data_IF_774541002087
#
_entry.id   IF_774541002087
#
_cell.length_a   1.000
_cell.length_b   1.000
_cell.length_c   1.000
_cell.angle_alpha   90.00
_cell.angle_beta   90.00
_cell.angle_gamma   90.00
#
_symmetry.space_group_name_H-M   'P 1'
#
loop_
_entity.id
_entity.type
_entity.pdbx_description
1 polymer ?
#
# COMPACT_ATOMS: atom_id res chain seq x y z
N UNK A 1 -6.33 17.75 6.46
CA UNK A 1 -4.94 16.42 5.94
C UNK A 1 -5.82 15.57 7.27
N UNK A 2 -5.82 14.32 7.32
CA UNK A 2 -6.21 13.12 7.91
C UNK A 2 -4.90 12.09 8.28
N UNK A 3 -4.44 11.83 9.22
CA UNK A 3 -3.18 10.83 9.38
C UNK A 3 -3.69 9.73 10.40
N UNK A 4 -2.64 8.75 9.78
CA UNK A 4 -2.91 7.33 9.84
C UNK A 4 -2.16 6.67 10.36
N UNK A 5 -1.77 5.68 11.03
CA UNK A 5 -0.53 4.72 11.40
C UNK A 5 -1.16 3.47 10.88
N UNK A 6 0.48 2.99 10.14
CA UNK A 6 0.57 1.37 9.61
C UNK A 6 0.53 0.34 11.04
N UNK A 7 -0.08 -0.87 10.67
CA UNK A 7 -0.20 -1.93 11.70
C UNK A 7 1.29 -2.23 11.92
N UNK A 8 2.48 -2.29 10.77
CA UNK A 8 3.88 -2.59 10.20
C UNK A 8 4.39 -2.19 11.76
N UNK A 9 4.18 -0.65 12.48
CA UNK A 9 5.07 -0.25 13.27
C UNK A 9 4.27 -1.26 14.48
N UNK A 10 3.30 -2.19 14.72
CA UNK A 10 2.90 -2.85 16.21
C UNK A 10 2.69 -4.49 15.41
N UNK A 11 3.42 -4.85 15.02
CA UNK A 11 3.21 -6.27 14.44
C UNK A 11 3.01 -6.89 15.58
N UNK A 12 3.12 -6.97 16.97
CA UNK A 12 2.77 -7.71 18.17
C UNK A 12 1.40 -7.28 18.60
N UNK A 13 0.83 -6.07 18.32
CA UNK A 13 -0.10 -5.79 19.19
C UNK A 13 -1.56 -6.52 18.65
N UNK A 14 -2.56 -6.39 19.75
CA UNK A 14 -3.47 -6.87 19.62
C UNK A 14 -4.88 -5.93 18.74
N UNK A 15 -6.00 -6.58 17.97
CA UNK A 15 -6.73 -5.88 17.36
C UNK A 15 -7.24 -4.43 18.63
N UNK A 16 -7.72 -5.03 19.91
CA UNK A 16 -8.09 -4.03 20.71
C UNK A 16 -6.93 -2.70 21.02
N UNK A 17 -5.48 -3.12 21.18
CA UNK A 17 -4.65 -2.29 21.30
C UNK A 17 -4.33 -1.35 20.02
N UNK A 18 -4.52 -1.58 19.03
CA UNK A 18 -4.38 -1.31 17.84
C UNK A 18 -5.40 -0.12 17.55
N UNK A 19 -6.69 -0.20 17.79
CA UNK A 19 -7.91 0.49 17.61
C UNK A 19 -7.83 1.66 18.74
N UNK A 20 -7.30 0.58 19.80
CA UNK A 20 -7.51 1.78 21.30
C UNK A 20 -6.14 3.01 20.89
N UNK A 21 -4.82 2.57 20.62
CA UNK A 21 -3.91 3.30 20.58
C UNK A 21 -4.46 4.22 18.92
N UNK A 22 -4.53 4.34 18.48
CA UNK A 22 -5.03 4.96 17.23
C UNK A 22 -6.34 6.20 17.86
N UNK A 23 -7.06 6.00 18.47
CA UNK A 23 -8.13 6.89 19.49
C UNK A 23 -7.45 7.73 20.36
N UNK A 24 -6.81 6.82 20.99
CA UNK A 24 -5.89 7.57 22.41
C UNK A 24 -5.00 8.69 21.61
N UNK A 25 -3.84 8.43 20.93
CA UNK A 25 -3.32 8.88 20.34
C UNK A 25 -3.98 9.82 18.89
N UNK A 26 -5.41 10.15 18.45
CA UNK A 26 -5.60 10.91 18.11
C UNK A 26 -5.78 10.70 16.24
N UNK A 27 -5.64 9.75 15.60
CA UNK A 27 -5.83 9.18 14.60
C UNK A 27 -6.98 9.34 13.73
N UNK A 28 -6.75 9.38 12.86
CA UNK A 28 -8.05 9.89 11.94
C UNK A 28 -8.21 8.06 11.28
N UNK A 29 -7.46 7.19 11.13
CA UNK A 29 -7.18 6.31 10.70
C UNK A 29 -6.13 5.18 10.93
N UNK A 30 -6.26 3.89 10.49
CA UNK A 30 -5.09 2.84 10.12
C UNK A 30 -4.94 1.99 9.15
N UNK A 31 -4.03 1.87 8.58
CA UNK A 31 -3.61 1.20 7.45
C UNK A 31 -3.39 -0.13 7.97
N UNK A 32 -3.84 -1.37 7.05
CA UNK A 32 -3.44 -2.32 7.62
C UNK A 32 -2.28 -3.45 6.55
N UNK A 33 -1.36 -3.39 7.28
CA UNK A 33 0.06 -4.15 6.94
C UNK A 33 -0.30 -5.64 7.56
N UNK A 34 -0.91 -6.48 7.71
CA UNK A 34 -0.40 -7.76 8.37
C UNK A 34 -1.02 -7.37 9.54
N UNK A 35 -1.13 -8.62 10.67
CA UNK A 35 -1.63 -8.72 11.89
C UNK A 35 -1.44 -9.69 12.53
N UNK A 36 -0.42 -9.54 13.19
CA UNK A 36 0.65 -11.24 14.02
C UNK A 36 1.01 -12.22 12.99
N UNK A 37 0.48 -13.31 12.96
CA UNK A 37 0.99 -14.00 11.76
C UNK A 37 0.47 -13.90 10.61
N UNK A 38 -0.74 -13.29 10.73
CA UNK A 38 -1.40 -13.00 8.95
C UNK A 38 -0.76 -11.80 8.12
N UNK A 39 0.32 -12.32 7.18
CA UNK A 39 0.51 -11.00 6.30
C UNK A 39 -0.74 -10.75 5.48
N UNK A 40 -1.70 -11.21 5.45
CA UNK A 40 -2.64 -10.93 4.74
C UNK A 40 -3.82 -10.49 5.12
N UNK A 41 -4.50 -9.59 5.30
CA UNK A 41 -5.07 -8.45 5.83
C UNK A 41 -6.29 -9.60 5.38
N UNK A 42 -6.66 -9.55 4.65
CA UNK A 42 -8.00 -10.97 4.65
C UNK A 42 -8.36 -12.38 4.83
N UNK A 43 -7.11 -12.43 5.76
CA UNK A 43 -6.96 -13.51 6.66
C UNK A 43 -7.24 -13.28 7.83
N UNK A 44 -6.44 -11.94 8.50
CA UNK A 44 -6.66 -11.51 9.60
C UNK A 44 -7.61 -11.81 10.53
N UNK A 45 -7.90 -12.42 11.49
CA UNK A 45 -9.11 -12.38 12.23
C UNK A 45 -10.10 -11.32 12.23
N UNK A 46 -10.09 -10.36 12.51
CA UNK A 46 -10.83 -9.16 12.34
C UNK A 46 -12.05 -8.85 11.33
N UNK A 47 -11.06 -9.14 9.86
CA UNK A 47 -11.91 -9.19 8.70
C UNK A 47 -11.91 -10.27 8.34
N UNK A 48 -12.15 -11.26 8.77
CA UNK A 48 -13.01 -12.84 8.60
C UNK A 48 -14.61 -12.24 8.20
N UNK A 49 -15.47 -12.99 7.71
CA UNK A 49 -16.66 -12.58 7.78
C UNK A 49 -17.43 -12.55 8.62
N UNK A 50 -17.23 -13.31 9.94
CA UNK A 50 -17.90 -13.45 10.90
C UNK A 50 -17.38 -12.26 11.78
N UNK A 51 -16.25 -11.69 11.53
CA UNK A 51 -15.96 -10.57 12.70
C UNK A 51 -15.85 -9.23 11.78
N UNK A 52 -15.79 -9.19 10.96
CA UNK A 52 -15.63 -7.87 10.32
C UNK A 52 -17.20 -6.82 10.57
N UNK A 53 -18.61 -7.29 10.69
CA UNK A 53 -19.54 -6.33 10.72
C UNK A 53 -19.14 -5.68 12.24
N UNK A 54 -18.66 -6.71 13.60
CA UNK A 54 -18.20 -5.95 14.78
C UNK A 54 -17.09 -5.03 14.80
N UNK A 55 -15.87 -5.26 13.58
CA UNK A 55 -14.91 -4.71 13.65
C UNK A 55 -14.96 -3.11 12.87
N UNK A 56 -16.38 -3.20 12.19
CA UNK A 56 -16.49 -2.45 11.28
C UNK A 56 -17.28 -1.00 12.20
N UNK A 57 -18.67 -1.58 12.80
CA UNK A 57 -19.71 -1.30 14.04
C UNK A 57 -18.46 -0.11 15.06
N UNK A 58 -17.92 -1.19 15.14
CA UNK A 58 -16.14 -0.54 16.67
C UNK A 58 -15.72 0.44 15.77
N UNK A 59 -14.75 0.82 15.09
CA UNK A 59 -14.00 1.61 14.28
C UNK A 59 -15.14 2.69 14.01
N UNK A 60 -16.54 2.54 13.82
CA UNK A 60 -17.21 3.77 12.77
C UNK A 60 -17.25 4.16 14.28
N UNK A 61 -17.57 3.71 15.49
CA UNK A 61 -17.46 4.17 16.76
C UNK A 61 -16.81 5.24 17.12
N UNK A 62 -15.95 4.46 16.89
CA UNK A 62 -14.46 5.48 17.46
C UNK A 62 -13.85 6.54 15.84
N UNK A 63 -14.83 6.91 15.12
CA UNK A 63 -14.50 7.95 14.46
C UNK A 63 -12.77 7.60 13.27
N UNK A 64 -12.88 6.40 13.28
CA UNK A 64 -11.24 5.55 12.79
C UNK A 64 -11.77 4.94 11.27
N UNK A 65 -11.35 5.30 10.08
CA UNK A 65 -11.19 4.78 9.08
C UNK A 65 -9.90 3.56 8.71
N UNK A 66 -10.24 2.82 7.47
CA UNK A 66 -8.67 2.11 6.96
C UNK A 66 -9.01 2.97 5.80
N UNK A 67 -7.86 3.82 5.27
CA UNK A 67 -7.57 4.37 4.38
C UNK A 67 -6.72 3.54 3.10
N UNK A 68 -6.08 2.81 3.57
CA UNK A 68 -5.37 1.54 2.93
C UNK A 68 -5.62 0.51 3.35
N UNK A 69 -5.05 -0.77 2.68
CA UNK A 69 -4.73 -2.01 2.96
C UNK A 69 -3.14 -2.11 1.72
N UNK A 70 -2.34 -2.51 2.82
CA UNK A 70 -0.77 -2.67 2.00
C UNK A 70 -0.85 -4.47 1.94
N UNK A 71 -0.96 -4.50 0.41
CA UNK A 71 -0.23 -5.91 0.44
C UNK A 71 0.68 -6.51 0.04
N UNK A 72 1.61 -7.85 0.28
CA UNK A 72 2.91 -7.71 -0.02
C UNK A 72 3.21 -8.03 -1.65
N UNK A 73 2.00 -8.02 -2.34
CA UNK A 73 2.06 -8.44 -3.99
C UNK A 73 2.73 -7.54 -4.38
N UNK A 74 3.99 -8.38 -5.00
CA UNK A 74 5.04 -7.57 -6.39
C UNK A 74 4.69 -7.69 -7.53
N UNK A 75 4.71 -7.22 -8.40
CA UNK A 75 4.41 -7.28 -9.68
C UNK A 75 5.42 -7.83 -10.51
N UNK A 76 6.93 -7.32 -10.35
CA UNK A 76 7.39 -7.54 -11.20
C UNK A 76 8.09 -9.44 -11.00
N UNK A 77 7.62 -10.16 -10.54
CA UNK A 77 7.51 -11.36 -10.62
C UNK A 77 6.46 -12.34 -11.82
N UNK A 78 7.51 -12.74 -12.38
CA UNK A 78 6.34 -13.41 -14.04
C UNK A 78 5.99 -14.71 -13.24
N UNK A 79 6.70 -15.68 -12.67
CA UNK A 79 6.16 -16.73 -12.25
C UNK A 79 5.30 -16.72 -11.23
N UNK A 80 5.08 -15.63 -10.57
CA UNK A 80 4.10 -15.73 -9.22
C UNK A 80 2.88 -15.04 -10.02
N UNK A 81 2.47 -14.07 -10.97
CA UNK A 81 1.54 -14.01 -11.93
C UNK A 81 0.12 -14.30 -11.26
N UNK A 82 -0.39 -15.58 -11.14
CA UNK A 82 -1.63 -16.39 -11.14
C UNK A 82 -1.69 -15.89 -9.57
N UNK A 83 -0.87 -16.12 -8.66
CA UNK A 83 -1.23 -16.36 -7.40
C UNK A 83 -0.93 -14.40 -7.10
N UNK A 84 -0.40 -13.36 -8.08
CA UNK A 84 -0.17 -11.97 -7.49
C UNK A 84 -1.49 -11.74 -7.42
N UNK A 85 -2.88 -11.87 -9.04
CA UNK A 85 -3.98 -11.52 -9.08
C UNK A 85 -4.69 -11.74 -8.28
N UNK A 86 -5.03 -13.36 -8.00
CA UNK A 86 -5.52 -14.16 -7.10
C UNK A 86 -5.37 -13.28 -5.87
N UNK A 87 -4.44 -13.23 -5.21
CA UNK A 87 -4.17 -12.33 -3.79
C UNK A 87 -4.64 -11.05 -4.03
N UNK A 88 -4.61 -10.50 -5.20
CA UNK A 88 -4.65 -8.72 -5.31
C UNK A 88 -6.15 -9.09 -5.35
N UNK A 89 -6.67 -9.85 -5.94
CA UNK A 89 -8.55 -9.93 -6.19
C UNK A 89 -8.99 -9.54 -4.72
N UNK A 90 -8.54 -11.23 -3.55
CA UNK A 90 -9.65 -10.84 -2.11
C UNK A 90 -8.96 -9.74 -1.58
N UNK A 91 -7.81 -9.01 -1.92
CA UNK A 91 -7.41 -7.43 -1.17
C UNK A 91 -8.71 -6.67 -1.82
N UNK A 92 -9.06 -6.37 -3.10
CA UNK A 92 -10.12 -5.89 -3.51
C UNK A 92 -11.73 -6.33 -3.03
N UNK A 93 -12.05 -7.40 -2.93
CA UNK A 93 -13.18 -7.93 -2.24
C UNK A 93 -13.12 -7.08 -0.72
N UNK A 94 -12.20 -7.71 -0.05
CA UNK A 94 -11.58 -7.21 1.35
C UNK A 94 -12.36 -5.45 1.49
N UNK A 95 -11.44 -4.67 0.58
CA UNK A 95 -11.60 -3.54 0.59
C UNK A 95 -12.78 -2.75 0.64
N UNK A 96 -13.69 -3.26 -0.80
CA UNK A 96 -14.99 -3.00 -0.91
C UNK A 96 -15.81 -3.01 0.42
N UNK A 97 -15.70 -4.29 1.06
CA UNK A 97 -16.30 -4.67 2.13
C UNK A 97 -16.18 -3.44 3.70
N UNK A 98 -14.94 -3.63 3.35
CA UNK A 98 -14.60 -2.55 4.33
C UNK A 98 -14.43 -0.98 4.25
N UNK A 99 -14.95 -0.28 2.77
CA UNK A 99 -15.10 0.76 2.82
C UNK A 99 -13.20 1.13 2.36
N UNK A 100 -12.42 0.60 1.92
CA UNK A 100 -11.11 0.86 1.87
C UNK A 100 -10.97 1.51 1.02
N UNK A 101 -10.82 2.68 0.28
CA UNK A 101 -10.55 3.24 -0.89
C UNK A 101 -9.59 2.87 -1.51
N UNK A 102 -8.17 2.23 -1.10
CA UNK A 102 -6.84 2.19 -1.83
C UNK A 102 -6.35 0.71 -1.34
N UNK A 103 -5.53 0.16 -2.30
CA UNK A 103 -4.89 -1.01 -1.73
C UNK A 103 -3.57 -0.38 -2.34
N UNK A 104 -2.18 -0.57 -1.60
CA UNK A 104 -0.81 -0.58 -1.96
C UNK A 104 -0.30 -1.70 -2.80
N UNK A 105 0.44 -1.85 -3.92
CA UNK A 105 1.10 -2.41 -4.67
C UNK A 105 2.80 -2.40 -4.77
N UNK A 106 3.44 -3.35 -4.83
CA UNK A 106 4.70 -3.00 -4.86
C UNK A 106 5.00 -3.47 -6.47
N UNK A 107 5.55 -2.52 -7.55
CA UNK A 107 6.23 -3.04 -8.87
C UNK A 107 7.48 -3.32 -8.64
N UNK A 108 8.10 -3.01 -7.47
CA UNK A 108 9.51 -3.28 -7.01
C UNK A 108 9.68 -3.87 -5.79
N UNK A 109 10.38 -5.31 -5.02
CA UNK A 109 10.47 -5.40 -3.62
C UNK A 109 11.13 -4.47 -2.91
N UNK A 110 12.41 -4.22 -3.11
CA UNK A 110 13.40 -3.69 -2.33
C UNK A 110 13.19 -2.15 -2.06
N UNK A 111 13.15 -1.71 -1.38
CA UNK A 111 12.80 -0.48 -0.67
C UNK A 111 14.22 0.35 -1.49
N UNK A 112 15.27 -0.07 -1.76
CA UNK A 112 16.26 0.62 -2.65
C UNK A 112 16.29 -0.50 -4.20
N UNK A 113 16.71 0.27 -4.41
CA UNK A 113 17.07 -0.45 -6.38
C UNK A 113 17.78 -1.30 -6.40
N UNK A 114 17.38 -2.45 -6.86
CA UNK A 114 18.34 -4.08 -6.48
C UNK A 114 18.20 -4.68 -7.70
N UNK A 115 18.68 -4.59 -8.88
CA UNK A 115 18.74 -5.16 -10.01
C UNK A 115 17.13 -5.08 -11.00
N UNK A 116 17.03 -5.49 -12.58
CA UNK A 116 16.56 -4.85 -13.12
C UNK A 116 14.75 -5.54 -12.66
N UNK A 117 14.22 -4.07 -13.78
CA UNK A 117 12.41 -4.40 -13.78
C UNK A 117 12.34 -4.17 -14.82
N UNK A 118 11.33 -5.43 -15.37
CA UNK A 118 11.31 -5.13 -16.78
C UNK A 118 9.01 -4.26 -16.46
N UNK A 119 9.48 -3.02 -16.78
CA UNK A 119 8.79 -1.85 -16.97
C UNK A 119 7.44 -2.72 -17.97
N UNK A 120 7.93 -3.07 -18.98
CA UNK A 120 6.25 -3.52 -19.80
C UNK A 120 5.84 -4.67 -19.20
N UNK A 121 6.00 -5.51 -18.69
CA UNK A 121 5.86 -6.60 -17.48
C UNK A 121 4.89 -5.74 -16.86
N UNK A 122 5.52 -5.30 -15.76
CA UNK A 122 4.37 -4.36 -14.70
C UNK A 122 3.67 -4.03 -15.31
N UNK A 123 3.48 -2.90 -16.31
CA UNK A 123 2.71 -2.62 -17.12
C UNK A 123 1.55 -3.26 -17.88
N UNK A 124 1.73 -4.62 -17.88
CA UNK A 124 0.70 -5.73 -18.32
C UNK A 124 -0.52 -6.15 -16.86
N UNK A 125 0.95 -6.16 -16.44
CA UNK A 125 0.43 -6.74 -15.05
C UNK A 125 -0.86 -5.42 -14.43
N UNK A 126 -0.55 -4.34 -14.29
CA UNK A 126 -1.39 -3.50 -14.09
C UNK A 126 -2.58 -3.29 -14.71
N UNK A 127 -2.35 -3.50 -16.40
CA UNK A 127 -3.56 -3.32 -17.06
C UNK A 127 -4.74 -4.97 -16.68
N UNK A 128 -4.17 -5.60 -16.03
CA UNK A 128 -5.00 -6.66 -16.29
C UNK A 128 -5.47 -6.88 -14.63
N UNK A 129 -5.21 -5.72 -13.50
CA UNK A 129 -5.14 -5.94 -12.50
C UNK A 129 -6.46 -4.06 -12.42
N UNK A 130 -6.24 -3.33 -13.05
CA UNK A 130 -6.89 -2.43 -13.18
C UNK A 130 -8.77 -2.71 -13.25
N UNK A 131 -9.21 -3.48 -14.46
CA UNK A 131 -10.99 -3.26 -14.34
C UNK A 131 -10.86 -4.52 -12.86
N UNK A 132 -10.26 -5.33 -12.58
CA UNK A 132 -10.35 -5.32 -11.07
C UNK A 132 -10.81 -4.91 -10.00
N UNK A 133 -9.89 -4.04 -9.88
CA UNK A 133 -10.26 -2.88 -9.10
C UNK A 133 -11.28 -2.16 -9.22
N UNK A 134 -11.45 -1.59 -10.44
CA UNK A 134 -12.47 -0.90 -11.40
C UNK A 134 -13.85 -1.70 -10.82
N UNK A 135 -14.02 -3.21 -10.65
CA UNK A 135 -15.26 -3.74 -10.38
C UNK A 135 -15.67 -3.94 -9.22
N UNK A 136 -14.63 -3.48 -8.18
CA UNK A 136 -14.69 -3.28 -6.43
C UNK A 136 -14.53 -2.01 -5.92
N UNK A 137 -14.50 -0.89 -6.95
CA UNK A 137 -14.60 0.54 -6.82
C UNK A 137 -13.47 0.45 -5.86
N UNK A 138 -12.07 0.23 -5.95
CA UNK A 138 -11.06 0.25 -5.38
C UNK A 138 -9.70 0.87 -6.16
N UNK A 139 -9.08 1.88 -5.89
CA UNK A 139 -7.63 2.19 -6.28
C UNK A 139 -6.47 1.87 -5.74
N UNK A 140 -5.68 1.07 -7.03
CA UNK A 140 -4.32 0.17 -6.28
C UNK A 140 -3.44 1.35 -6.55
N UNK A 141 -2.78 1.62 -5.40
CA UNK A 141 -1.47 2.41 -5.29
C UNK A 141 -0.53 1.77 -5.89
N UNK A 142 0.94 2.33 -6.40
CA UNK A 142 2.06 1.78 -6.94
C UNK A 142 2.84 2.88 -6.27
N UNK A 143 3.64 1.72 -5.05
CA UNK A 143 4.42 2.73 -3.95
C UNK A 143 6.02 3.21 -5.13
N UNK A 144 6.27 4.04 -4.76
CA UNK A 144 7.63 4.88 -5.03
C UNK A 144 8.59 3.74 -4.36
N UNK A 145 9.02 2.57 -5.04
CA UNK A 145 9.40 1.31 -4.24
C UNK A 145 10.58 1.10 -5.21
N UNK A 146 11.85 0.72 -4.98
CA UNK A 146 12.82 -0.18 -5.45
C UNK A 146 13.00 1.11 -6.92
N UNK A 147 13.35 0.46 -7.91
CA UNK A 147 14.02 1.27 -9.07
C UNK A 147 12.27 2.44 -9.81
N UNK A 148 11.53 2.21 -9.12
CA UNK A 148 10.44 3.44 -9.13
C UNK A 148 10.75 4.71 -8.30
N UNK A 149 11.50 4.28 -7.48
CA UNK A 149 12.24 5.81 -6.30
C UNK A 149 12.29 7.09 -7.70
N UNK A 150 12.91 6.64 -8.23
CA UNK A 150 12.42 7.32 -9.83
C UNK A 150 11.52 7.78 -10.01
N UNK A 151 10.81 8.87 -9.59
CA UNK A 151 9.50 9.28 -9.68
C UNK A 151 9.11 9.42 -11.26
N UNK A 152 9.96 9.60 -12.09
CA UNK A 152 9.83 10.03 -14.17
C UNK A 152 9.81 8.56 -14.18
N UNK A 153 10.34 7.34 -14.20
CA UNK A 153 10.07 6.09 -14.51
C UNK A 153 8.84 5.61 -13.90
N UNK A 154 8.30 5.58 -12.68
CA UNK A 154 6.48 5.88 -12.37
C UNK A 154 5.99 5.95 -12.73
N UNK A 155 6.32 8.03 -13.24
CA UNK A 155 5.59 8.28 -13.79
C UNK A 155 5.10 8.15 -15.58
N UNK A 156 5.91 7.47 -16.01
CA UNK A 156 6.02 7.04 -17.24
C UNK A 156 5.43 5.37 -17.45
N UNK A 157 5.71 4.71 -16.82
CA UNK A 157 5.24 3.98 -16.18
C UNK A 157 3.12 3.44 -15.74
N UNK A 158 2.97 5.00 -15.03
CA UNK A 158 1.19 4.85 -14.91
C UNK A 158 0.48 5.53 -15.96
N UNK A 159 1.20 6.51 -17.30
CA UNK A 159 0.50 6.97 -17.98
C UNK A 159 0.57 5.70 -18.97
N UNK A 160 1.58 4.93 -19.05
CA UNK A 160 1.16 3.64 -20.34
C UNK A 160 0.29 2.75 -20.12
N UNK A 161 -0.66 2.96 -18.62
CA UNK A 161 -1.39 2.48 -17.99
C UNK A 161 -2.93 2.86 -18.43
N UNK A 162 -3.08 4.06 -18.63
CA UNK A 162 -4.06 5.33 -18.05
C UNK A 162 -5.39 4.70 -18.17
N UNK A 163 -5.32 4.22 -16.42
CA UNK A 163 -6.57 3.94 -16.06
C UNK A 163 -6.47 4.55 -14.58
N UNK A 164 -8.09 5.26 -14.27
CA UNK A 164 -7.96 6.12 -12.58
C UNK A 164 -8.11 5.29 -11.83
N UNK A 165 -8.16 4.32 -11.97
CA UNK A 165 -8.09 2.76 -10.90
C UNK A 165 -6.62 2.35 -10.43
N UNK A 166 -5.67 2.99 -11.51
CA UNK A 166 -4.27 2.72 -10.91
C UNK A 166 -3.25 4.25 -10.38
N UNK A 167 -2.77 4.30 -9.35
CA UNK A 167 -2.11 5.45 -8.74
C UNK A 167 -0.79 5.57 -8.30
N UNK A 168 -0.57 6.39 -7.73
CA UNK A 168 0.59 6.65 -6.64
C UNK A 168 0.34 6.18 -5.52
N UNK A 169 1.34 5.52 -4.63
CA UNK A 169 1.61 6.14 -3.27
C UNK A 169 3.00 6.42 -3.06
N UNK A 170 3.26 7.52 -2.78
CA UNK A 170 4.58 8.34 -2.32
C UNK A 170 4.83 7.78 -1.00
N UNK A 171 5.91 7.15 -0.89
CA UNK A 171 6.63 7.03 0.56
C UNK A 171 7.73 7.88 -0.26
N UNK A 172 8.00 9.10 0.92
CA UNK A 172 8.35 10.29 0.92
C UNK A 172 9.96 10.00 0.91
N UNK A 173 10.45 9.21 1.76
CA UNK A 173 11.57 8.72 2.02
C UNK A 173 12.65 7.88 0.79
N UNK A 174 11.81 7.09 -0.13
CA UNK A 174 12.31 7.21 -0.85
C UNK A 174 12.89 7.52 -2.17
N UNK A 175 12.16 8.51 -3.09
CA UNK A 175 12.71 8.87 -3.93
C UNK A 175 14.04 10.21 -3.20
N UNK A 176 13.91 10.63 -2.13
CA UNK A 176 14.90 11.57 -1.46
C UNK A 176 16.21 10.61 -1.22
N UNK A 177 15.31 9.32 -0.69
CA UNK A 177 16.81 8.59 -0.52
C UNK A 177 17.46 7.93 -1.36
N UNK A 178 16.83 6.96 -2.38
CA UNK A 178 17.62 6.42 -3.14
C UNK A 178 17.61 7.26 -4.61
N UNK A 179 16.55 8.19 -4.97
CA UNK A 179 16.77 8.79 -6.21
C UNK A 179 17.47 10.24 -6.26
N UNK A 180 17.89 10.61 -5.05
CA UNK A 180 18.21 12.11 -4.82
C UNK A 180 17.31 12.93 -4.95
N UNK A 181 15.74 12.90 -5.16
CA UNK A 181 14.73 13.70 -5.91
C UNK A 181 14.33 14.53 -4.53
N UNK A 182 14.11 15.62 -4.28
CA UNK A 182 13.65 16.39 -3.07
C UNK A 182 11.88 16.43 -3.80
N UNK A 183 11.29 16.80 -2.47
CA UNK A 183 9.99 16.77 -2.43
C UNK A 183 9.10 17.53 -3.12
N UNK A 184 9.78 18.48 -3.82
CA UNK A 184 9.06 19.05 -5.14
C UNK A 184 9.32 18.62 -6.07
N UNK A 185 10.57 17.77 -6.77
CA UNK A 185 10.76 16.97 -7.21
C UNK A 185 9.88 15.73 -8.01
N UNK A 186 9.59 14.90 -6.61
CA UNK A 186 8.63 14.20 -6.90
C UNK A 186 6.70 14.72 -6.98
N UNK A 187 6.83 15.70 -6.82
CA UNK A 187 5.35 16.57 -6.25
C UNK A 187 5.28 17.17 -8.06
N UNK A 188 6.24 17.73 -8.78
CA UNK A 188 6.28 18.20 -9.52
C UNK A 188 6.24 16.65 -10.83
N UNK A 189 6.65 15.64 -10.78
CA UNK A 189 6.61 14.06 -11.43
C UNK A 189 5.22 13.62 -11.52
N UNK A 190 4.85 13.06 -10.22
CA UNK A 190 3.78 12.68 -9.89
C UNK A 190 2.35 13.42 -9.64
N UNK A 191 2.46 14.66 -9.12
CA UNK A 191 1.15 15.40 -9.14
C UNK A 191 -0.17 14.69 -8.46
N UNK A 192 -1.06 15.28 -9.21
CA UNK A 192 -2.20 14.17 -8.98
C UNK A 192 -2.50 12.77 -9.08
N UNK A 193 -1.85 12.07 -9.45
CA UNK A 193 -1.84 10.89 -9.50
C UNK A 193 -1.26 10.28 -7.67
N UNK A 194 -0.67 11.04 -7.13
CA UNK A 194 -0.28 10.72 -5.57
C UNK A 194 -1.80 10.90 -5.06
N UNK A 195 -1.93 9.43 -4.40
CA UNK A 195 -3.12 9.59 -3.68
C UNK A 195 -3.00 8.94 -2.12
N UNK A 196 -2.18 8.82 -1.82
CA UNK A 196 -1.40 8.55 -0.03
C UNK A 196 -0.25 8.94 0.04
N UNK A 197 0.42 8.90 0.73
CA UNK A 197 1.80 9.30 1.69
C UNK A 197 2.30 8.54 2.42
N UNK A 198 3.32 7.98 2.57
CA UNK A 198 3.72 7.39 3.69
C UNK A 198 5.34 8.22 4.39
N UNK A 199 4.71 8.30 5.60
CA UNK A 199 6.28 9.10 6.45
C UNK A 199 6.83 8.20 7.08
N UNK A 200 8.03 8.25 6.89
CA UNK A 200 8.85 7.85 7.69
C UNK A 200 10.34 8.45 7.64
N UNK A 201 11.47 7.94 8.49
CA UNK A 201 12.76 8.38 8.44
C UNK A 201 13.49 7.39 8.65
N UNK A 202 14.95 8.28 8.64
CA UNK A 202 15.52 6.89 8.82
C UNK A 202 16.95 7.62 9.03
N UNK A 203 18.16 7.29 9.73
CA UNK A 203 19.49 7.65 10.18
C UNK A 203 20.36 6.68 8.92
N UNK A 204 21.42 7.50 8.55
CA UNK A 204 22.29 6.92 7.35
C UNK A 204 22.71 5.60 7.92
N UNK A 205 23.12 5.47 9.21
CA UNK A 205 23.87 4.25 9.83
C UNK A 205 22.84 2.66 10.18
N UNK A 206 21.56 3.08 10.12
CA UNK A 206 20.23 2.08 10.80
C UNK A 206 19.90 1.51 9.42
N UNK A 207 20.50 1.61 7.84
CA UNK A 207 19.85 0.95 6.43
C UNK A 207 19.99 -0.66 6.84
N UNK A 208 20.10 -0.96 8.07
CA UNK A 208 20.04 -2.97 8.01
C UNK A 208 18.75 -2.73 8.51
N UNK A 209 17.58 -3.07 7.67
CA UNK A 209 16.32 -3.44 8.27
C UNK A 209 16.75 -4.89 8.23
N UNK A 210 16.99 -5.44 9.87
CA UNK A 210 16.81 -7.06 10.23
C UNK A 210 15.23 -7.37 10.27
N UNK A 211 15.29 -8.14 8.70
CA UNK A 211 13.96 -9.21 8.56
C UNK A 211 13.95 -10.15 9.81
N UNK A 212 13.17 -9.82 10.44
CA UNK A 212 12.99 -11.30 11.66
C UNK A 212 11.85 -11.61 11.17
#
# INVERSE_FOLDING_TARGET
MKISFSTIACPDYSWVDIYSMAKDLGFDGIEIRGMGDDFAAYKAMPFTEANRPKTMAKLKALNIEIPCLSSGCCLKFKEKEAETIAELTEYCKLAQQINAPYIRVLADLEAAPNGEVDDAYVAEQLKKLAPIAAQYDVTLLVETNGVYSDTHRLRALLDSINSHKIAALWDMHHPYRFAGESPEQTVANLGELIKYVHIKDSVMETARWSTR
#
